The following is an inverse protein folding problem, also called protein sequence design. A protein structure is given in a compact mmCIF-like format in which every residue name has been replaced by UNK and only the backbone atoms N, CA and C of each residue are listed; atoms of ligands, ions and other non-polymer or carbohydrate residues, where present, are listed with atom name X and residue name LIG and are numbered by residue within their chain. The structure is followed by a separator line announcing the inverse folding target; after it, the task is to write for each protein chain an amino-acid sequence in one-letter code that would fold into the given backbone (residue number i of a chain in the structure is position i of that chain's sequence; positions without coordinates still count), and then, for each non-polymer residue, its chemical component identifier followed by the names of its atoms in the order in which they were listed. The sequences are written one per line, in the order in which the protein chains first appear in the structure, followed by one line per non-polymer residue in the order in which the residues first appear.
data_IF_251337688102
#
_entry.id   IF_251337688102
#
_cell.length_a   1.000
_cell.length_b   1.000
_cell.length_c   1.000
_cell.angle_alpha   90.00
_cell.angle_beta   90.00
_cell.angle_gamma   90.00
#
_symmetry.space_group_name_H-M   'P 1'
#
loop_
_entity.id
_entity.type
_entity.pdbx_description
1 polymer ?
#
# COMPACT_ATOMS: atom_id res chain seq x y z
N UNK A 1 -1.24 19.33 13.31
CA UNK A 1 -0.21 18.65 14.04
C UNK A 1 0.79 18.99 13.34
N UNK A 2 1.98 19.35 13.79
CA UNK A 2 3.66 19.10 12.92
C UNK A 2 4.22 18.36 13.29
N UNK A 3 4.46 18.15 11.94
CA UNK A 3 5.75 16.57 11.50
C UNK A 3 7.13 16.55 11.38
N UNK A 4 7.53 15.59 11.66
CA UNK A 4 8.47 15.98 10.97
C UNK A 4 9.19 14.26 10.17
N UNK A 5 9.67 14.73 9.21
CA UNK A 5 10.33 13.68 8.01
C UNK A 5 11.90 13.39 8.23
N UNK A 6 12.21 12.10 7.75
CA UNK A 6 13.50 11.70 7.85
C UNK A 6 13.81 10.73 6.85
N UNK A 7 14.65 10.52 6.24
CA UNK A 7 15.11 9.14 5.42
C UNK A 7 15.52 8.23 6.50
N UNK A 8 15.02 7.26 5.92
CA UNK A 8 15.58 5.85 6.84
C UNK A 8 16.48 4.90 5.81
N UNK A 9 16.97 4.05 6.03
CA UNK A 9 17.91 2.88 5.10
C UNK A 9 17.22 1.69 5.31
N UNK A 10 16.67 0.98 5.14
CA UNK A 10 16.59 -0.45 5.78
C UNK A 10 16.98 -1.62 4.96
N UNK A 11 17.94 -2.23 5.62
CA UNK A 11 18.93 -3.47 4.99
C UNK A 11 17.74 -4.54 4.73
N UNK A 12 17.83 -4.80 3.35
CA UNK A 12 17.23 -6.18 3.11
C UNK A 12 18.40 -7.30 2.18
N UNK A 13 18.07 -8.87 2.08
CA UNK A 13 18.97 -9.03 1.98
C UNK A 13 19.50 -9.24 0.48
N UNK A 14 19.12 -8.16 -0.62
CA UNK A 14 20.05 -8.26 -1.80
C UNK A 14 19.95 -6.90 -2.35
N UNK A 15 19.47 -6.02 -1.15
CA UNK A 15 19.35 -4.50 -1.41
C UNK A 15 19.34 -3.66 0.03
N UNK A 16 19.53 -2.13 -0.38
CA UNK A 16 19.00 -1.28 0.69
C UNK A 16 17.55 -0.50 0.27
N UNK A 17 16.84 -0.53 1.21
CA UNK A 17 15.41 0.02 0.92
C UNK A 17 15.50 1.33 1.20
N UNK A 18 15.37 2.60 0.45
CA UNK A 18 15.32 4.05 0.67
C UNK A 18 13.76 4.04 1.58
N UNK A 19 13.52 4.71 2.63
CA UNK A 19 12.16 4.93 3.17
C UNK A 19 12.16 5.91 3.88
N UNK A 20 10.96 7.22 3.82
CA UNK A 20 10.31 8.04 4.01
C UNK A 20 9.80 7.70 5.64
N UNK A 21 10.14 8.52 6.49
CA UNK A 21 9.67 8.22 8.20
C UNK A 21 9.08 9.30 8.05
N UNK A 22 7.59 9.67 8.06
CA UNK A 22 6.36 10.46 8.64
C UNK A 22 5.91 10.30 9.96
N UNK A 23 6.40 11.43 10.69
CA UNK A 23 5.19 11.08 12.41
C UNK A 23 5.43 12.49 12.78
N UNK A 24 3.84 12.69 13.31
CA UNK A 24 4.00 12.92 14.80
C UNK A 24 5.58 13.58 15.27
N UNK A 25 5.66 15.11 15.91
CA UNK A 25 6.76 15.74 16.41
C UNK A 25 6.24 15.49 18.22
N UNK A 26 7.04 14.38 18.22
CA UNK A 26 6.82 13.99 19.89
C UNK A 26 8.08 13.10 20.36
N UNK A 27 7.58 12.25 21.81
CA UNK A 27 8.23 11.05 22.13
C UNK A 27 7.65 9.61 21.28
N UNK A 28 6.53 9.95 20.70
CA UNK A 28 5.35 8.21 20.51
C UNK A 28 5.18 7.91 22.16
N UNK A 29 4.70 6.34 21.97
CA UNK A 29 4.85 5.93 21.23
C UNK A 29 3.80 5.86 19.72
N UNK A 30 3.73 5.59 18.47
CA UNK A 30 2.92 5.78 17.46
C UNK A 30 2.48 4.40 16.88
N UNK A 31 1.39 4.40 16.22
CA UNK A 31 0.94 2.99 15.76
C UNK A 31 1.40 3.78 14.33
N UNK A 32 2.21 2.52 13.72
CA UNK A 32 3.13 3.18 12.33
C UNK A 32 2.17 2.16 10.97
N UNK A 33 2.09 2.75 9.86
CA UNK A 33 1.79 2.38 8.79
C UNK A 33 3.28 2.34 7.82
N UNK A 34 2.98 1.12 7.29
CA UNK A 34 3.41 0.28 5.97
C UNK A 34 2.76 1.09 4.96
N UNK A 35 3.64 1.74 4.61
CA UNK A 35 2.72 2.41 2.94
C UNK A 35 3.53 2.30 1.88
N UNK A 36 2.37 1.51 1.26
CA UNK A 36 3.00 1.38 -0.46
C UNK A 36 2.69 2.36 -1.26
N UNK A 37 3.49 2.95 -2.30
CA UNK A 37 3.58 3.52 -3.22
C UNK A 37 2.91 3.37 -4.43
N UNK A 38 2.55 3.88 -5.76
CA UNK A 38 1.85 2.91 -6.68
C UNK A 38 3.29 2.82 -7.73
N UNK A 39 3.25 2.36 -9.09
CA UNK A 39 4.14 2.40 -9.66
C UNK A 39 5.27 3.35 -10.00
N UNK A 40 5.01 4.91 -9.73
CA UNK A 40 5.66 5.77 -10.24
C UNK A 40 5.70 6.32 -8.31
N UNK A 41 6.53 5.60 -7.04
CA UNK A 41 6.92 5.75 -6.07
C UNK A 41 6.85 6.43 -5.62
N UNK A 42 7.87 7.16 -4.65
CA UNK A 42 7.63 8.53 -3.65
C UNK A 42 7.96 9.47 -4.68
N UNK A 43 6.82 9.95 -5.26
CA UNK A 43 6.26 11.34 -5.32
C UNK A 43 6.07 12.21 -4.46
N UNK A 44 5.90 13.18 -4.78
CA UNK A 44 5.25 14.62 -3.93
C UNK A 44 3.63 14.10 -3.62
N UNK A 45 2.90 13.78 -4.69
CA UNK A 45 1.76 13.53 -4.72
C UNK A 45 1.68 12.24 -3.61
N UNK A 46 2.41 11.25 -4.01
CA UNK A 46 2.70 10.32 -2.72
C UNK A 46 2.84 10.19 -1.22
N UNK A 47 4.05 11.39 -1.00
CA UNK A 47 4.10 11.57 -0.05
C UNK A 47 2.98 12.81 0.67
N UNK A 48 2.40 13.80 -0.19
CA UNK A 48 1.83 14.61 0.28
C UNK A 48 0.62 13.42 1.31
N UNK A 49 0.23 12.68 0.47
CA UNK A 49 -0.72 11.45 0.77
C UNK A 49 -0.53 10.64 2.44
N UNK A 50 0.81 10.50 2.62
CA UNK A 50 1.59 9.90 3.61
C UNK A 50 1.75 11.11 4.85
N UNK A 51 1.35 12.05 4.19
CA UNK A 51 1.83 13.57 5.61
C UNK A 51 0.40 13.43 5.79
N UNK A 52 -0.74 13.80 5.23
CA UNK A 52 -2.01 13.44 5.70
C UNK A 52 -2.14 12.16 5.98
N UNK A 53 -1.97 11.37 6.37
CA UNK A 53 -1.82 10.08 7.20
C UNK A 53 -1.15 10.38 8.94
N UNK A 54 -0.33 10.79 8.34
CA UNK A 54 0.42 11.11 9.33
C UNK A 54 0.21 12.55 10.48
N UNK A 55 -0.99 13.49 9.66
CA UNK A 55 -1.84 14.37 10.76
C UNK A 55 -2.72 13.42 11.48
N UNK A 56 -3.26 12.60 11.32
CA UNK A 56 -3.66 12.03 12.07
C UNK A 56 -3.26 11.10 13.18
N UNK A 57 -1.85 11.00 13.56
CA UNK A 57 -1.00 10.40 14.84
C UNK A 57 -0.61 9.46 14.39
N UNK A 58 -0.90 8.93 13.04
CA UNK A 58 0.05 7.75 12.76
C UNK A 58 1.78 8.22 12.53
N UNK A 59 2.89 7.22 12.30
CA UNK A 59 4.31 6.89 12.13
C UNK A 59 3.55 5.80 10.88
N UNK A 60 4.36 7.28 9.66
CA UNK A 60 3.86 6.53 8.12
C UNK A 60 5.29 6.05 7.70
N UNK A 61 5.59 4.79 7.41
CA UNK A 61 7.03 4.33 6.50
C UNK A 61 6.99 3.77 5.37
N UNK A 62 7.11 4.80 4.33
CA UNK A 62 7.29 5.21 3.15
C UNK A 62 8.26 4.83 2.07
N UNK A 63 8.33 2.99 2.11
CA UNK A 63 9.68 2.25 1.40
C UNK A 63 9.35 2.79 -0.22
N UNK A 64 10.76 2.86 -0.87
CA UNK A 64 10.50 2.67 -2.17
C UNK A 64 10.16 1.28 -2.74
N UNK A 65 9.70 1.16 -3.73
CA UNK A 65 9.06 -0.70 -4.44
C UNK A 65 10.12 -0.90 -5.24
N UNK A 66 10.54 -0.54 -5.56
CA UNK A 66 11.78 -0.96 -6.76
C UNK A 66 13.11 -0.61 -6.14
N UNK A 67 13.86 -0.96 -5.04
CA UNK A 67 14.67 -0.54 -4.91
C UNK A 67 16.36 -1.27 -5.52
N UNK A 68 16.03 -2.31 -6.28
CA UNK A 68 17.05 -2.60 -7.17
C UNK A 68 17.53 -2.10 -7.88
N UNK A 69 16.16 -1.43 -8.99
CA UNK A 69 16.34 -0.78 -10.13
C UNK A 69 16.19 0.74 -10.27
N UNK A 70 15.43 1.42 -9.68
CA UNK A 70 15.11 2.51 -9.00
C UNK A 70 14.99 3.27 -7.79
N UNK A 71 16.07 3.05 -7.42
CA UNK A 71 16.44 3.40 -6.33
C UNK A 71 16.35 5.21 -6.33
N UNK A 72 15.83 5.78 -5.41
CA UNK A 72 16.23 7.64 -5.15
C UNK A 72 15.33 7.69 -6.18
N UNK A 73 14.47 6.98 -7.03
CA UNK A 73 13.66 8.06 -8.47
C UNK A 73 12.21 8.12 -8.11
N UNK A 74 11.96 8.88 -7.91
CA UNK A 74 10.40 9.44 -7.74
C UNK A 74 9.97 9.88 -9.54
N UNK A 75 9.54 8.69 -10.30
CA UNK A 75 8.81 8.95 -11.74
C UNK A 75 7.79 10.07 -12.02
N UNK A 76 7.63 10.41 -12.91
CA UNK A 76 6.87 11.70 -13.14
C UNK A 76 5.70 10.74 -13.76
N UNK A 77 4.51 11.63 -13.84
CA UNK A 77 3.06 11.12 -14.26
C UNK A 77 2.82 11.55 -15.52
N UNK A 78 3.72 10.57 -16.45
CA UNK A 78 3.28 10.92 -17.97
C UNK A 78 3.78 9.50 -18.37
N UNK A 79 3.86 9.20 -20.17
CA UNK A 79 4.09 7.92 -20.49
C UNK A 79 5.46 7.37 -20.08
N UNK A 80 6.51 8.03 -20.84
CA UNK A 80 7.88 7.61 -19.95
C UNK A 80 8.19 7.16 -18.20
N UNK A 81 7.33 7.84 -17.26
CA UNK A 81 7.34 7.25 -15.69
C UNK A 81 6.86 5.99 -16.12
N UNK A 82 5.53 6.53 -16.58
CA UNK A 82 4.73 4.43 -16.44
C UNK A 82 5.15 3.80 -17.18
N UNK A 83 5.97 3.55 -18.50
CA UNK A 83 6.64 2.56 -18.82
C UNK A 83 8.02 2.72 -17.93
N UNK A 84 8.56 3.25 -17.45
CA UNK A 84 9.52 3.38 -16.13
C UNK A 84 9.14 1.86 -14.97
N UNK A 85 8.17 2.46 -14.39
CA UNK A 85 7.32 1.92 -13.15
C UNK A 85 6.81 0.69 -13.58
N UNK A 86 6.68 0.31 -15.12
CA UNK A 86 5.99 -1.17 -15.17
C UNK A 86 7.07 -1.98 -15.23
N UNK A 87 8.13 -1.28 -16.37
CA UNK A 87 9.80 -2.31 -16.13
C UNK A 87 10.01 -2.44 -14.69
N UNK A 88 10.12 -1.56 -13.55
CA UNK A 88 10.38 -1.85 -12.24
C UNK A 88 9.59 -2.92 -11.75
N UNK A 89 8.74 -2.87 -11.63
CA UNK A 89 7.51 -3.95 -11.28
C UNK A 89 7.39 -5.08 -12.00
N UNK A 90 8.08 -5.43 -13.71
CA UNK A 90 8.55 -6.46 -14.11
C UNK A 90 9.47 -6.91 -13.91
N UNK A 91 10.72 -6.01 -13.34
CA UNK A 91 12.40 -6.42 -12.88
C UNK A 91 11.99 -6.79 -11.67
N UNK A 92 11.44 -7.17 -10.98
CA UNK A 92 11.10 -7.48 -9.54
C UNK A 92 10.06 -9.07 -9.31
N UNK A 93 10.84 -9.79 -8.55
CA UNK A 93 10.32 -11.23 -8.09
C UNK A 93 8.93 -11.12 -7.28
N UNK A 94 7.97 -11.67 -6.79
CA UNK A 94 6.84 -11.65 -6.12
C UNK A 94 8.17 -12.20 -4.83
N UNK A 95 8.87 -13.11 -4.51
CA UNK A 95 9.94 -13.15 -3.27
C UNK A 95 10.42 -12.09 -2.62
N UNK A 96 11.08 -11.31 -3.84
CA UNK A 96 12.03 -10.02 -3.24
C UNK A 96 10.94 -9.07 -2.95
N UNK A 97 9.93 -9.05 -3.37
CA UNK A 97 8.74 -8.14 -2.36
C UNK A 97 8.28 -8.47 -1.13
N UNK A 98 8.35 -9.78 -0.52
CA UNK A 98 8.07 -10.35 0.10
C UNK A 98 9.66 -10.43 0.91
N UNK A 99 10.21 -10.68 0.60
CA UNK A 99 11.62 -10.44 1.27
C UNK A 99 11.73 -8.56 1.94
N UNK A 100 11.38 -7.73 1.11
CA UNK A 100 11.34 -6.41 1.17
C UNK A 100 10.32 -5.94 2.54
N UNK A 101 9.30 -6.67 2.45
CA UNK A 101 8.17 -7.15 3.23
C UNK A 101 9.03 -7.28 4.40
N UNK A 102 9.17 -8.13 4.76
CA UNK A 102 10.09 -9.13 6.40
C UNK A 102 11.05 -7.67 6.50
N UNK A 103 11.88 -7.72 5.80
CA UNK A 103 12.73 -5.81 6.45
C UNK A 103 12.09 -4.94 6.50
N UNK A 104 11.50 -4.65 6.49
CA UNK A 104 10.83 -2.95 6.29
C UNK A 104 9.89 -3.61 8.18
N UNK A 105 9.33 -4.69 8.11
CA UNK A 105 8.24 -5.50 9.32
C UNK A 105 9.33 -5.34 10.23
N UNK A 106 10.35 -6.38 9.91
CA UNK A 106 11.24 -6.11 11.53
C UNK A 106 11.77 -5.04 11.77
N UNK A 107 12.10 -4.04 10.70
CA UNK A 107 12.75 -2.79 11.47
C UNK A 107 11.52 -1.87 11.95
N UNK A 108 10.32 -2.11 11.84
CA UNK A 108 9.31 -1.76 12.67
C UNK A 108 9.01 -2.12 14.09
N UNK A 109 9.20 -3.14 13.86
CA UNK A 109 8.74 -4.42 14.91
C UNK A 109 10.14 -4.06 16.36
N UNK A 110 10.99 -3.59 15.60
CA UNK A 110 12.25 -3.05 16.34
C UNK A 110 12.54 -1.90 17.16
N UNK A 111 11.44 -1.09 16.77
CA UNK A 111 11.59 0.40 17.21
C UNK A 111 10.81 0.44 18.65
N UNK A 112 11.21 0.88 19.68
CA UNK A 112 10.51 1.34 20.94
C UNK A 112 9.36 2.57 20.80
N UNK A 113 9.12 2.81 19.34
CA UNK A 113 8.54 4.31 19.69
C UNK A 113 7.26 3.87 18.72
N UNK A 114 6.95 2.54 18.50
CA UNK A 114 5.91 2.01 17.51
C UNK A 114 5.11 1.23 18.41
N UNK A 115 3.86 0.83 18.11
CA UNK A 115 3.06 0.25 18.84
C UNK A 115 2.60 -0.62 18.16
N UNK A 116 1.22 -0.32 16.85
CA UNK A 116 0.52 -1.25 16.15
C UNK A 116 1.02 -1.02 15.10
N UNK A 117 1.29 -1.98 13.87
CA UNK A 117 1.31 -1.74 12.78
C UNK A 117 0.22 -1.76 11.75
N UNK A 118 0.28 -1.16 11.00
CA UNK A 118 -0.86 -1.18 9.82
C UNK A 118 -0.26 -1.13 8.60
N UNK A 119 -0.94 -1.47 7.78
CA UNK A 119 -0.21 -1.41 6.24
C UNK A 119 -1.64 -0.61 5.09
N UNK A 120 -1.08 0.00 4.59
CA UNK A 120 -2.14 0.70 3.44
C UNK A 120 -0.65 0.71 2.14
N UNK A 121 -1.51 0.54 0.88
CA UNK A 121 -1.26 0.76 -0.35
C UNK A 121 -2.21 0.87 -1.45
N UNK A 122 -1.67 1.08 -2.94
CA UNK A 122 -2.51 1.39 -3.45
C UNK A 122 -2.13 1.56 -5.09
N UNK A 123 -2.64 0.76 -5.89
CA UNK A 123 -2.30 0.61 -7.39
C UNK A 123 -1.49 -1.08 -7.20
N UNK A 124 -0.11 -1.13 -7.39
CA UNK A 124 0.42 -2.16 -6.89
C UNK A 124 0.90 -2.58 -5.81
N UNK A 125 1.09 -1.43 -5.58
CA UNK A 125 0.82 -1.02 -3.39
C UNK A 125 -0.07 -1.35 -3.34
N UNK A 126 -0.84 -1.25 -3.71
CA UNK A 126 -2.44 -2.03 -2.56
C UNK A 126 -2.35 -3.74 -2.87
N UNK A 127 -1.72 -4.29 -3.82
CA UNK A 127 -1.48 -5.92 -4.23
C UNK A 127 -0.45 -6.18 -2.91
N UNK A 128 0.74 -5.26 -2.75
CA UNK A 128 1.73 -5.44 -2.00
C UNK A 128 1.41 -5.62 -0.42
N UNK A 129 0.37 -4.24 -0.19
CA UNK A 129 -0.48 -4.10 1.05
C UNK A 129 -1.25 -5.72 1.64
N UNK A 130 -1.80 -6.04 0.28
CA UNK A 130 -2.65 -7.29 0.61
C UNK A 130 -1.87 -8.46 1.22
N UNK A 131 -0.23 -8.73 0.53
CA UNK A 131 0.37 -9.09 0.76
C UNK A 131 1.38 -8.72 2.11
N UNK A 132 1.14 -7.95 2.34
CA UNK A 132 1.64 -7.81 3.72
C UNK A 132 0.81 -8.31 5.09
N UNK A 133 -0.73 -8.36 4.76
CA UNK A 133 -2.00 -8.93 5.61
C UNK A 133 -1.32 -10.58 6.04
N UNK A 134 -0.35 -11.14 5.46
CA UNK A 134 0.01 -12.21 5.40
C UNK A 134 0.93 -12.37 6.79
N UNK A 135 0.94 -11.16 7.25
CA UNK A 135 1.89 -11.11 8.24
C UNK A 135 1.52 -11.10 9.84
N UNK A 136 1.39 -11.69 10.85
CA UNK A 136 0.79 -11.74 12.05
C UNK A 136 0.75 -10.64 12.65
N UNK A 137 1.89 -9.32 12.32
CA UNK A 137 2.19 -8.10 12.87
C UNK A 137 1.61 -7.25 12.12
N UNK A 138 0.71 -7.32 11.38
CA UNK A 138 -0.24 -6.26 10.61
C UNK A 138 -1.56 -6.47 10.78
N UNK A 139 -1.92 -5.57 12.03
CA UNK A 139 -3.12 -5.57 12.61
C UNK A 139 -4.34 -5.26 11.83
N UNK A 140 -4.22 -4.11 10.54
CA UNK A 140 -5.14 -3.66 9.55
C UNK A 140 -4.89 -3.87 8.59
N UNK A 141 -5.18 -3.69 7.26
CA UNK A 141 -4.53 -3.27 6.00
C UNK A 141 -5.93 -2.69 5.26
N UNK A 142 -5.07 -1.53 4.91
CA UNK A 142 -6.14 -1.08 3.95
C UNK A 142 -5.51 -0.79 2.52
N UNK A 143 -6.09 -1.48 1.19
CA UNK A 143 -5.84 -1.55 -0.24
C UNK A 143 -6.76 -0.74 -1.30
N UNK A 144 -6.10 0.38 -1.62
CA UNK A 144 -6.84 1.36 -2.47
C UNK A 144 -6.67 0.79 -4.05
N UNK A 145 -7.60 0.36 -4.80
CA UNK A 145 -7.29 0.34 -5.76
C UNK A 145 -6.28 -1.25 -6.53
N UNK A 146 -6.29 -1.71 -5.54
CA UNK A 146 -5.04 -2.70 -6.01
C UNK A 146 -5.33 -3.67 -7.28
N UNK A 147 -4.15 -3.51 -7.98
CA UNK A 147 -4.42 -4.19 -9.13
C UNK A 147 -3.79 -5.54 -9.45
N UNK A 148 -4.24 -6.18 -10.62
CA UNK A 148 -3.69 -8.03 -10.74
C UNK A 148 -3.42 -8.78 -9.36
N UNK A 149 -4.71 -8.58 -8.68
CA UNK A 149 -5.14 -9.95 -7.12
C UNK A 149 -5.77 -10.53 -8.12
N UNK A 150 -6.48 -10.42 -8.74
CA UNK A 150 -7.49 -10.94 -9.64
C UNK A 150 -6.70 -11.65 -10.81
N UNK A 151 -5.43 -11.85 -11.20
CA UNK A 151 -5.04 -12.43 -12.30
C UNK A 151 -3.35 -12.87 -11.60
N UNK A 152 -3.44 -12.45 -10.23
CA UNK A 152 -1.94 -13.13 -10.05
C UNK A 152 -0.78 -11.91 -10.24
N UNK A 153 -0.80 -11.04 -10.81
CA UNK A 153 0.09 -10.35 -11.71
C UNK A 153 0.72 -9.35 -10.66
N UNK A 154 1.84 -9.51 -10.10
CA UNK A 154 2.51 -9.17 -9.13
C UNK A 154 4.39 -9.01 -9.47
N UNK A 155 5.09 -8.14 -10.32
CA UNK A 155 6.48 -8.24 -10.43
C UNK A 155 6.38 -8.87 -11.79
N UNK A 156 7.64 -9.37 -11.64
CA UNK A 156 8.04 -10.31 -12.58
C UNK A 156 7.23 -11.72 -12.45
N UNK A 157 6.11 -12.51 -11.90
CA UNK A 157 6.01 -13.94 -11.68
C UNK A 157 4.67 -13.80 -12.39
N UNK A 158 4.32 -14.58 -13.25
CA UNK A 158 3.04 -14.66 -13.91
C UNK A 158 1.67 -14.74 -12.80
N UNK A 159 1.92 -15.49 -11.85
CA UNK A 159 0.88 -15.62 -10.60
C UNK A 159 1.38 -15.94 -9.72
N UNK A 160 1.61 -14.78 -8.74
CA UNK A 160 1.93 -14.66 -7.42
C UNK A 160 0.93 -15.58 -6.44
N UNK A 161 0.24 -16.04 -6.70
CA UNK A 161 -1.14 -16.77 -6.15
C UNK A 161 -1.46 -15.93 -5.01
N UNK A 162 -1.25 -14.61 -4.79
CA UNK A 162 -1.98 -13.84 -3.55
C UNK A 162 -3.25 -14.02 -3.24
N UNK A 163 -4.57 -14.30 -4.44
CA UNK A 163 -5.70 -14.63 -3.61
C UNK A 163 -5.98 -16.05 -3.02
N UNK A 164 -5.13 -16.90 -3.90
CA UNK A 164 -4.80 -18.07 -3.08
C UNK A 164 -4.54 -18.20 -1.68
N UNK A 165 -4.25 -17.18 -0.91
CA UNK A 165 -3.83 -17.27 -0.26
C UNK A 165 -4.15 -16.55 0.67
N UNK A 166 -5.87 -16.34 0.61
CA UNK A 166 -6.56 -15.16 1.29
C UNK A 166 -6.74 -15.61 2.57
N UNK A 167 -6.59 -16.81 2.80
CA UNK A 167 -6.73 -17.10 4.40
C UNK A 167 -5.39 -17.49 5.11
N UNK A 168 -4.29 -16.57 4.69
CA UNK A 168 -3.49 -16.56 5.67
C UNK A 168 -3.07 -15.20 6.03
N UNK A 169 -4.71 -14.32 5.56
CA UNK A 169 -4.98 -13.05 6.12
C UNK A 169 -5.16 -12.89 7.62
N UNK A 170 -4.27 -12.76 8.20
CA UNK A 170 -4.18 -12.36 9.89
C UNK A 170 -5.27 -11.53 10.74
N UNK A 171 -5.00 -10.29 9.96
CA UNK A 171 -5.70 -8.85 10.76
C UNK A 171 -6.64 -8.70 10.04
N UNK A 172 -7.04 -7.52 10.20
CA UNK A 172 -8.89 -6.46 9.47
C UNK A 172 -7.87 -6.31 7.90
N UNK A 173 -8.77 -6.73 7.64
CA UNK A 173 -8.53 -5.92 6.15
C UNK A 173 -9.94 -5.17 5.14
N UNK A 174 -9.45 -3.65 4.43
CA UNK A 174 -10.58 -2.86 3.80
C UNK A 174 -9.55 -3.01 2.64
N UNK A 175 -10.81 -2.86 1.50
CA UNK A 175 -10.44 -2.87 -0.19
C UNK A 175 -11.46 -1.76 -0.63
N UNK A 176 -10.34 -0.50 -1.56
CA UNK A 176 -11.36 0.04 -1.99
C UNK A 176 -11.15 0.31 -3.51
N UNK A 177 -12.32 0.08 -4.28
CA UNK A 177 -12.65 0.36 -5.82
C UNK A 177 -13.37 1.51 -6.03
N UNK A 178 -12.75 1.94 -7.05
CA UNK A 178 -13.74 2.28 -7.95
C UNK A 178 -14.24 1.97 -8.95
N UNK A 179 -15.68 2.44 -9.30
CA UNK A 179 -16.73 2.01 -10.62
C UNK A 179 -16.25 1.88 -11.93
N UNK A 180 -15.87 2.89 -12.19
CA UNK A 180 -14.82 3.44 -13.62
C UNK A 180 -13.45 2.64 -13.70
N UNK A 181 -12.90 2.06 -12.29
CA UNK A 181 -11.61 1.59 -12.79
C UNK A 181 -11.33 0.12 -13.83
N UNK A 182 -10.80 1.09 -15.19
CA UNK A 182 -10.11 -0.09 -16.07
C UNK A 182 -9.58 -0.88 -15.83
N UNK A 183 -8.86 -0.95 -14.44
CA UNK A 183 -7.61 -1.93 -14.15
C UNK A 183 -8.49 -2.88 -13.31
N UNK A 184 -9.12 -3.04 -12.80
CA UNK A 184 -10.13 -3.27 -11.46
C UNK A 184 -11.27 -3.50 -11.95
N UNK A 185 -11.63 -3.93 -13.11
CA UNK A 185 -13.14 -4.58 -13.73
C UNK A 185 -14.37 -5.05 -12.71
N UNK A 186 -15.19 -4.88 -12.76
CA UNK A 186 -16.24 -5.52 -12.26
C UNK A 186 -16.37 -6.83 -11.41
N UNK A 187 -15.95 -7.72 -12.79
CA UNK A 187 -15.75 -8.73 -12.22
C UNK A 187 -14.39 -9.63 -11.49
N UNK A 188 -13.10 -8.51 -11.39
CA UNK A 188 -12.08 -8.86 -10.66
C UNK A 188 -13.03 -8.51 -9.45
N UNK A 189 -13.07 -7.13 -9.28
CA UNK A 189 -14.22 -6.97 -7.93
C UNK A 189 -14.71 -8.18 -7.23
N UNK A 190 -15.56 -8.91 -8.09
CA UNK A 190 -16.43 -9.76 -7.07
C UNK A 190 -15.32 -11.13 -7.33
N UNK A 191 -14.50 -11.23 -8.03
CA UNK A 191 -13.37 -12.51 -7.59
C UNK A 191 -12.51 -12.15 -6.20
N UNK A 192 -11.80 -10.80 -5.98
CA UNK A 192 -11.81 -10.42 -4.89
C UNK A 192 -12.25 -10.78 -3.77
N UNK A 193 -13.41 -10.53 -3.49
CA UNK A 193 -14.70 -10.59 -2.65
C UNK A 193 -14.84 -12.11 -2.53
N UNK A 194 -15.29 -12.68 -3.19
CA UNK A 194 -15.70 -14.41 -3.21
C UNK A 194 -14.15 -14.76 -2.98
N UNK A 195 -13.10 -14.86 -2.69
CA UNK A 195 -11.96 -14.84 -2.83
C UNK A 195 -11.70 -15.05 -1.07
N UNK A 196 -11.36 -13.55 -0.53
CA UNK A 196 -11.82 -12.98 0.96
C UNK A 196 -12.69 -13.72 1.53
N UNK A 197 -14.45 -14.18 1.14
CA UNK A 197 -15.16 -14.83 1.85
C UNK A 197 -15.04 -16.71 1.79
N UNK A 198 -14.17 -17.16 0.60
CA UNK A 198 -14.47 -18.34 0.49
C UNK A 198 -13.03 -18.60 1.89
N UNK A 199 -12.18 -17.83 1.83
CA UNK A 199 -11.24 -18.15 2.69
C UNK A 199 -11.45 -17.85 4.40
N UNK A 200 -13.13 -17.73 4.56
CA UNK A 200 -13.45 -17.53 5.65
C UNK A 200 -13.00 -15.77 6.75
N UNK A 201 -12.83 -15.63 5.72
CA UNK A 201 -11.95 -13.52 6.68
C UNK A 201 -13.54 -13.13 6.88
N UNK A 202 -13.61 -13.28 8.12
CA UNK A 202 -14.68 -12.33 9.07
C UNK A 202 -14.46 -10.74 8.65
N UNK A 203 -13.45 -10.68 9.09
CA UNK A 203 -13.16 -9.05 9.13
C UNK A 203 -12.71 -7.99 8.11
N UNK A 204 -13.30 -8.20 6.65
CA UNK A 204 -13.16 -7.67 5.65
C UNK A 204 -14.34 -6.31 5.28
N UNK A 205 -13.58 -5.69 5.04
CA UNK A 205 -14.57 -4.35 4.26
C UNK A 205 -14.21 -4.23 3.06
N UNK A 206 -15.22 -4.13 2.44
CA UNK A 206 -15.18 -4.01 0.90
C UNK A 206 -15.98 -2.75 0.66
N UNK A 207 -15.25 -1.06 0.04
CA UNK A 207 -15.48 0.18 -0.12
C UNK A 207 -16.13 0.38 -1.83
N UNK A 208 -16.88 0.18 -2.32
CA UNK A 208 -16.61 0.49 -4.03
C UNK A 208 -17.40 1.80 -4.26
N UNK A 209 -16.56 3.27 -4.89
CA UNK A 209 -17.19 4.48 -4.93
C UNK A 209 -17.44 4.41 -6.29
N UNK A 210 -18.94 5.12 -6.32
CA UNK A 210 -19.30 5.08 -7.89
C UNK A 210 -18.45 6.10 -8.38
N UNK A 211 -18.61 5.90 -9.80
CA UNK A 211 -17.90 7.10 -10.77
C UNK A 211 -15.89 6.72 -10.29
N UNK A 212 -15.68 5.97 -9.29
CA UNK A 212 -13.81 6.26 -9.16
C UNK A 212 -13.18 5.72 -10.21
N UNK A 213 -12.10 6.69 -10.67
CA UNK A 213 -11.29 5.51 -11.60
C UNK A 213 -10.35 5.28 -10.40
N UNK A 214 -9.45 4.50 -11.44
CA UNK A 214 -7.95 4.38 -11.07
C UNK A 214 -7.40 5.64 -10.42
N UNK A 215 -6.73 5.32 -9.43
CA UNK A 215 -5.99 6.13 -8.84
C UNK A 215 -6.29 7.77 -8.46
N UNK A 216 -8.06 7.58 -8.13
CA UNK A 216 -8.59 9.28 -7.78
C UNK A 216 -8.17 9.56 -6.82
N UNK A 217 -6.92 8.82 -5.85
CA UNK A 217 -6.73 9.55 -4.47
C UNK A 217 -5.15 10.02 -4.84
N UNK A 218 -4.84 10.09 -6.26
CA UNK A 218 -3.77 10.85 -7.10
C UNK A 218 -4.00 12.68 -7.02
N UNK A 219 -3.47 13.21 -5.74
CA UNK A 219 -3.65 14.55 -6.02
C UNK A 219 -3.72 15.68 -7.25
N UNK A 220 -2.82 14.90 -8.14
CA UNK A 220 -2.50 15.64 -9.76
C UNK A 220 -3.14 14.32 -10.69
N UNK A 221 -3.60 15.42 -12.01
CA UNK A 221 -4.19 14.63 -13.30
C UNK A 221 -5.62 14.51 -12.99
N UNK A 222 -6.09 14.08 -14.28
CA UNK A 222 -7.58 14.30 -14.69
C UNK A 222 -8.19 13.21 -13.85
N UNK A 223 -7.88 12.10 -13.14
CA UNK A 223 -8.75 11.08 -12.65
C UNK A 223 -8.58 11.45 -11.07
N UNK A 224 -8.07 12.79 -10.46
CA UNK A 224 -8.09 12.98 -9.33
C UNK A 224 -9.76 13.29 -8.61
N UNK A 225 -10.69 12.93 -7.83
CA UNK A 225 -11.46 13.20 -7.25
C UNK A 225 -11.47 13.42 -5.63
N UNK A 226 -11.51 14.81 -5.11
CA UNK A 226 -10.96 15.66 -4.10
C UNK A 226 -12.15 14.60 -3.03
N UNK A 227 -13.41 14.31 -3.36
CA UNK A 227 -14.62 13.76 -2.56
C UNK A 227 -14.50 12.64 -2.55
N UNK A 228 -14.10 11.56 -2.87
CA UNK A 228 -13.73 10.12 -3.04
C UNK A 228 -12.62 10.23 -2.29
N UNK A 229 -11.49 11.05 -2.38
CA UNK A 229 -10.21 10.55 -1.96
C UNK A 229 -10.33 11.29 -0.20
N UNK A 230 -11.30 11.94 0.20
CA UNK A 230 -11.84 12.43 1.34
C UNK A 230 -12.73 11.53 2.50
N UNK A 231 -13.58 10.79 1.46
CA UNK A 231 -14.33 9.76 2.09
C UNK A 231 -13.86 8.61 1.85
N UNK A 232 -12.64 7.84 1.60
CA UNK A 232 -12.07 6.94 1.15
C UNK A 232 -10.55 6.63 2.58
N UNK A 233 -10.23 7.86 2.44
CA UNK A 233 -9.22 8.26 3.39
C UNK A 233 -9.86 8.30 4.89
N UNK A 234 -10.44 9.56 4.98
CA UNK A 234 -11.45 8.71 6.48
C UNK A 234 -12.06 7.85 7.05
N UNK A 235 -12.58 6.69 5.77
CA UNK A 235 -13.21 5.62 6.12
C UNK A 235 -11.63 4.46 6.18
N UNK A 236 -10.25 4.39 5.79
CA UNK A 236 -9.17 3.79 5.88
C UNK A 236 -8.86 4.22 7.83
N UNK A 237 -9.00 5.63 8.03
CA UNK A 237 -8.51 6.00 8.91
C UNK A 237 -9.51 5.60 10.20
N UNK A 238 -10.66 5.68 10.10
CA UNK A 238 -12.21 4.71 11.01
C UNK A 238 -11.33 3.57 11.35
N UNK A 239 -11.08 2.34 9.80
CA UNK A 239 -10.87 1.41 10.02
C UNK A 239 -9.98 1.15 10.81
N UNK A 240 -8.39 1.56 10.68
CA UNK A 240 -7.37 0.91 11.27
C UNK A 240 -7.37 1.80 12.72
N UNK A 241 -7.95 2.51 12.99
CA UNK A 241 -8.12 3.01 14.75
C UNK A 241 -9.28 2.30 15.81
N UNK A 242 -10.27 1.42 14.88
CA UNK A 242 -11.15 0.63 15.46
C UNK A 242 -10.55 -0.38 16.31
N UNK A 243 -11.00 -0.79 17.37
CA UNK A 243 -10.58 -1.83 18.57
C UNK A 243 -11.27 -2.36 18.74
#
# INVERSE_FOLDING_TARGET
MKLREEEVRVAAPDCEIRTIWIRPVGDGPWPAVLFYSDIFQLTESTLRTARRLASYGFAVFAPEIYPRTLAGVALEFDDAGKVAGMAGAAATTTAQFDSDRVALLDHLAGRADVTDVFCVGFCIGGHLAFRAAFDERVSATVCFYPTGLQDGQVGADADSRTLARAADVTGRMMVVFGTNDPHVPAAARLQVLTSLYAAGSEHVELHVYAGGEHAFMRDIGPRHDPDLTDASLAAAVSFMTRR
#
